data_IF_157633777885
#
_entry.id   IF_157633777885
#
_cell.length_a   1.000
_cell.length_b   1.000
_cell.length_c   1.000
_cell.angle_alpha   90.00
_cell.angle_beta   90.00
_cell.angle_gamma   90.00
#
_symmetry.space_group_name_H-M   'P 1'
#
loop_
_entity.id
_entity.type
_entity.pdbx_description
1 polymer ?
#
# COMPACT_ATOMS: atom_id res chain seq x y z
N UNK A 1 7.23 -7.71 17.34
CA UNK A 1 7.25 -7.37 16.10
C UNK A 1 6.57 -8.23 15.42
N UNK A 2 5.41 -8.01 14.66
CA UNK A 2 4.58 -9.34 13.84
C UNK A 2 4.98 -8.50 12.49
N UNK A 3 5.54 -9.95 11.79
CA UNK A 3 5.19 -9.99 10.11
C UNK A 3 4.16 -10.76 9.66
N UNK A 4 3.45 -10.34 8.68
CA UNK A 4 2.42 -11.57 8.36
C UNK A 4 2.72 -11.19 6.72
N UNK A 5 2.79 -12.33 5.93
CA UNK A 5 2.52 -12.65 4.80
C UNK A 5 0.87 -12.97 4.36
N UNK A 6 0.32 -11.56 3.60
CA UNK A 6 -0.80 -12.29 3.33
C UNK A 6 -1.22 -12.57 1.90
N UNK A 7 -2.30 -13.04 1.76
CA UNK A 7 -2.65 -13.72 0.19
C UNK A 7 -2.63 -12.73 -1.01
N UNK A 8 -2.96 -11.62 -0.68
CA UNK A 8 -2.74 -10.38 -1.53
C UNK A 8 -2.82 -9.09 -0.73
N UNK A 9 -2.65 -7.94 -1.73
CA UNK A 9 -2.33 -6.81 -1.13
C UNK A 9 -3.35 -6.25 -0.35
N UNK A 10 -4.95 -6.31 -0.54
CA UNK A 10 -6.07 -6.30 -0.45
C UNK A 10 -6.44 -6.66 1.69
N UNK A 11 -5.83 -7.87 1.53
CA UNK A 11 -5.73 -7.97 2.61
C UNK A 11 -4.16 -7.82 3.25
N UNK A 12 -3.26 -7.05 2.98
CA UNK A 12 -2.10 -6.84 3.62
C UNK A 12 -2.71 -5.23 4.19
N UNK A 13 -3.12 -4.39 3.31
CA UNK A 13 -3.99 -3.35 3.69
C UNK A 13 -4.80 -3.32 5.05
N UNK A 14 -5.78 -4.43 4.54
CA UNK A 14 -6.69 -4.46 5.89
C UNK A 14 -5.94 -5.02 7.51
N UNK A 15 -5.05 -6.01 6.88
CA UNK A 15 -4.37 -6.67 8.35
C UNK A 15 -3.64 -5.03 9.08
N UNK A 16 -2.97 -4.20 7.94
CA UNK A 16 -1.93 -3.00 8.49
C UNK A 16 -3.25 -2.25 9.41
N UNK A 17 -4.27 -1.58 8.62
CA UNK A 17 -5.02 -1.25 8.83
C UNK A 17 -5.91 -1.19 10.56
N UNK A 18 -6.42 -2.93 10.38
CA UNK A 18 -6.93 -3.91 11.95
C UNK A 18 -5.80 -3.78 13.05
N UNK A 19 -4.49 -3.69 12.83
CA UNK A 19 -3.28 -3.32 13.50
C UNK A 19 -3.11 -1.97 14.29
N UNK A 20 -3.33 -0.79 13.03
CA UNK A 20 -3.40 0.66 13.43
C UNK A 20 -4.45 0.83 14.91
N UNK A 21 -5.39 0.06 14.09
CA UNK A 21 -6.55 0.60 15.15
C UNK A 21 -6.62 -0.36 16.82
N UNK A 22 -6.17 -0.92 16.69
CA UNK A 22 -5.50 -2.06 18.22
C UNK A 22 -4.54 -1.20 18.52
N UNK A 23 -4.40 -0.02 18.01
CA UNK A 23 -3.46 0.93 18.73
C UNK A 23 -1.66 0.31 18.14
N UNK A 24 -0.83 -0.25 17.35
CA UNK A 24 0.11 -0.66 16.91
C UNK A 24 0.51 0.59 16.28
N UNK A 25 1.44 1.21 16.10
CA UNK A 25 2.41 1.48 14.52
C UNK A 25 2.20 0.04 13.00
N UNK A 26 1.73 0.79 12.33
CA UNK A 26 1.26 -0.41 11.76
C UNK A 26 2.31 0.27 9.98
N UNK A 27 2.35 -0.86 9.09
CA UNK A 27 2.80 -0.29 7.97
C UNK A 27 2.98 -1.85 6.74
N UNK A 28 2.83 -1.20 5.83
CA UNK A 28 3.33 -2.18 4.83
C UNK A 28 4.31 -2.03 3.79
N UNK A 29 4.70 -2.39 2.50
CA UNK A 29 5.82 -2.08 1.99
C UNK A 29 5.19 -2.80 0.52
N UNK A 30 4.93 -2.42 -0.83
CA UNK A 30 4.58 -2.88 -2.35
C UNK A 30 5.25 -1.92 -3.55
N UNK A 31 4.67 -1.96 -4.78
CA UNK A 31 5.46 -1.06 -5.98
C UNK A 31 3.73 -1.31 -6.50
N UNK A 32 3.85 -0.73 -7.62
CA UNK A 32 2.66 -0.28 -8.55
C UNK A 32 1.34 -1.38 -8.83
N UNK A 33 1.80 -2.41 -8.75
CA UNK A 33 0.48 -3.03 -9.05
C UNK A 33 -0.38 -3.67 -7.59
N UNK A 34 0.76 -3.87 -6.67
CA UNK A 34 0.26 -3.73 -5.18
C UNK A 34 -0.43 -2.81 -5.16
N UNK A 35 0.31 -1.30 -5.14
CA UNK A 35 -0.69 0.67 -4.69
C UNK A 35 -1.91 0.20 -4.87
N UNK A 36 -2.00 -0.56 -6.56
CA UNK A 36 -3.45 0.20 -7.06
C UNK A 36 -4.57 -0.97 -6.55
N UNK A 37 -4.32 -1.92 -5.81
CA UNK A 37 -5.06 -2.78 -5.33
C UNK A 37 -5.35 -2.47 -3.94
N UNK A 38 -4.28 -1.81 -3.32
CA UNK A 38 -4.74 -0.92 -2.34
C UNK A 38 -5.31 0.19 -1.48
N UNK A 39 -5.56 0.21 -2.78
CA UNK A 39 -6.71 1.88 -2.90
C UNK A 39 -7.77 2.19 -2.16
N UNK A 40 -8.44 0.75 -2.48
CA UNK A 40 -9.71 0.82 -1.26
C UNK A 40 -9.24 1.19 0.10
N UNK A 41 -8.29 0.53 0.58
CA UNK A 41 -7.97 0.10 1.86
C UNK A 41 -7.52 1.45 2.00
N UNK A 42 -6.57 2.30 1.41
CA UNK A 42 -6.10 3.80 1.80
C UNK A 42 -7.39 4.80 1.89
N UNK A 43 -8.35 4.67 0.79
CA UNK A 43 -9.35 5.71 0.95
C UNK A 43 -10.23 5.34 2.51
N UNK A 44 -10.51 4.32 2.70
CA UNK A 44 -11.19 3.63 4.22
C UNK A 44 -10.00 4.45 5.44
N UNK A 45 -8.61 3.89 5.24
CA UNK A 45 -7.99 4.25 6.17
C UNK A 45 -8.24 6.23 6.57
N UNK A 46 -8.41 6.91 5.13
CA UNK A 46 -8.38 7.91 5.42
C UNK A 46 -9.86 8.78 6.14
N UNK A 47 -11.04 7.88 5.36
CA UNK A 47 -12.22 8.39 6.21
C UNK A 47 -12.30 8.01 7.66
N UNK A 48 -11.21 6.78 8.22
CA UNK A 48 -11.34 6.15 9.70
C UNK A 48 -10.26 7.08 10.76
N UNK A 49 -9.61 8.11 9.64
CA UNK A 49 -8.53 8.42 10.21
C UNK A 49 -7.27 7.23 11.32
N UNK A 50 -6.94 6.59 10.15
CA UNK A 50 -7.12 5.21 10.97
C UNK A 50 -4.96 5.66 10.64
N UNK A 51 -3.91 5.61 11.19
CA UNK A 51 -2.68 5.66 10.66
C UNK A 51 -2.20 5.01 10.51
N UNK A 52 -1.88 4.74 9.09
CA UNK A 52 -0.88 3.83 8.03
C UNK A 52 0.24 4.33 7.41
N UNK A 53 1.12 3.28 7.27
CA UNK A 53 2.23 3.66 6.36
C UNK A 53 2.47 2.89 5.15
N UNK A 54 2.37 3.12 4.03
CA UNK A 54 2.60 2.32 3.21
C UNK A 54 4.04 3.08 2.31
N UNK A 55 5.00 2.00 2.04
CA UNK A 55 6.29 1.84 1.59
C UNK A 55 6.04 1.65 0.00
N UNK A 56 6.01 2.56 -0.95
CA UNK A 56 5.73 2.51 -1.96
C UNK A 56 7.35 2.44 -2.92
N UNK A 57 7.26 1.36 -3.74
CA UNK A 57 8.88 1.15 -3.84
C UNK A 57 8.46 1.27 -5.55
N UNK A 58 8.77 2.35 -5.82
CA UNK A 58 8.37 2.67 -7.57
C UNK A 58 9.35 1.97 -8.73
N UNK A 59 8.24 1.23 -9.51
CA UNK A 59 9.35 0.45 -10.47
C UNK A 59 8.66 0.21 -11.98
N UNK A 60 9.33 0.53 -13.18
CA UNK A 60 8.68 0.90 -14.40
C UNK A 60 7.74 -0.25 -14.87
N UNK A 61 6.02 0.70 -14.76
CA UNK A 61 4.94 0.53 -14.96
C UNK A 61 5.39 1.08 -16.58
N UNK A 62 3.25 0.78 -17.24
CA UNK A 62 2.52 -0.02 -16.43
C UNK A 62 2.39 -0.47 -16.31
N UNK A 63 1.45 -1.33 -15.58
CA UNK A 63 0.93 -2.94 -15.42
C UNK A 63 1.97 -3.45 -15.08
N UNK A 64 1.95 -4.82 -15.36
CA UNK A 64 3.82 -5.99 -15.32
C UNK A 64 4.82 -5.08 -15.20
N UNK A 65 4.67 -4.40 -16.03
CA UNK A 65 5.94 -3.48 -16.54
C UNK A 65 7.43 -4.01 -16.59
N UNK A 66 8.26 -3.60 -16.16
CA UNK A 66 9.45 -3.86 -15.70
C UNK A 66 9.73 -3.66 -14.56
N UNK A 67 9.60 -5.47 -13.95
CA UNK A 67 9.81 -5.69 -12.68
C UNK A 67 11.25 -5.26 -11.81
N UNK A 68 12.26 -5.06 -12.72
CA UNK A 68 13.94 -5.09 -12.25
C UNK A 68 14.24 -3.37 -12.04
N UNK A 69 13.00 -2.47 -12.92
CA UNK A 69 13.85 -1.65 -13.10
C UNK A 69 13.13 -0.20 -12.75
N UNK A 70 13.73 0.69 -11.59
CA UNK A 70 12.96 1.71 -11.36
C UNK A 70 12.66 2.74 -12.40
N UNK A 71 11.71 3.35 -11.60
CA UNK A 71 10.91 4.75 -12.42
C UNK A 71 10.37 5.26 -11.30
N UNK A 72 10.10 6.77 -12.20
CA UNK A 72 9.44 7.79 -10.95
C UNK A 72 8.09 8.25 -11.72
N UNK A 73 7.34 7.03 -12.21
CA UNK A 73 6.09 7.79 -12.73
C UNK A 73 4.99 8.04 -12.08
N UNK A 74 4.96 7.32 -10.77
CA UNK A 74 3.47 6.90 -9.97
C UNK A 74 3.22 8.07 -8.65
N UNK A 75 4.42 9.23 -8.97
CA UNK A 75 3.53 10.09 -8.65
C UNK A 75 2.14 11.10 -7.86
N UNK A 76 1.74 11.00 -9.58
CA UNK A 76 0.34 11.13 -9.04
C UNK A 76 -0.63 10.06 -9.09
N UNK A 77 -0.71 8.84 -8.91
CA UNK A 77 -1.00 7.69 -8.22
C UNK A 77 -0.72 7.77 -6.69
N UNK A 78 0.37 8.23 -6.17
CA UNK A 78 0.35 8.73 -4.49
C UNK A 78 -0.43 9.56 -4.39
N UNK A 79 -0.56 10.77 -4.99
CA UNK A 79 -1.24 11.90 -4.52
C UNK A 79 -2.62 11.91 -4.61
N UNK A 80 -3.05 11.08 -5.30
CA UNK A 80 -4.45 11.12 -5.46
C UNK A 80 -5.35 10.35 -5.81
N UNK A 81 -4.63 8.58 -5.55
CA UNK A 81 -5.37 7.58 -4.87
C UNK A 81 -5.54 7.40 -3.41
N UNK A 82 -6.81 6.74 -3.30
CA UNK A 82 -7.27 6.56 -2.02
C UNK A 82 -7.81 7.64 -1.56
#
# INVERSE_FOLDING_TARGET
MLVLQTEDEIAAIAAAMGAALAGARAATATSGPGFDLMAEGLSWAGINEAPIVVTYYQRGGPSTGMPTRGAQSDLFTALFSG
#
